data_IF_011982019296
#
_entry.id   IF_011982019296
#
_cell.length_a   1.000
_cell.length_b   1.000
_cell.length_c   1.000
_cell.angle_alpha   90.00
_cell.angle_beta   90.00
_cell.angle_gamma   90.00
#
_symmetry.space_group_name_H-M   'P 1'
#
loop_
_entity.id
_entity.type
_entity.pdbx_description
1 polymer ?
#
# COMPACT_ATOMS: atom_id res chain seq x y z
N UNK A 1 -5.64 -9.37 10.11
CA UNK A 1 -4.88 -8.32 9.31
C UNK A 1 -5.17 -7.59 8.25
N UNK A 2 -4.98 -8.48 7.21
CA UNK A 2 -5.02 -8.05 5.91
C UNK A 2 -6.04 -7.38 5.64
N UNK A 3 -7.72 -7.92 5.53
CA UNK A 3 -9.06 -7.52 5.73
C UNK A 3 -9.13 -6.15 6.49
N UNK A 4 -8.55 -5.77 7.48
CA UNK A 4 -8.49 -4.50 8.53
C UNK A 4 -8.14 -3.95 7.24
N UNK A 5 -6.94 -3.73 7.04
CA UNK A 5 -6.26 -2.83 6.43
C UNK A 5 -6.82 -2.20 5.42
N UNK A 6 -7.89 -3.08 4.55
CA UNK A 6 -8.66 -2.77 3.36
C UNK A 6 -10.18 -2.11 3.80
N UNK A 7 -10.12 -2.55 5.37
CA UNK A 7 -11.57 -1.98 5.17
C UNK A 7 -11.86 -0.64 5.92
N UNK A 8 -10.39 -0.54 6.35
CA UNK A 8 -10.44 0.73 7.47
C UNK A 8 -9.31 1.88 6.94
N UNK A 9 -8.60 1.57 5.99
CA UNK A 9 -7.67 2.31 5.63
C UNK A 9 -7.79 2.40 4.17
N UNK A 10 -8.24 1.40 3.50
CA UNK A 10 -7.95 1.65 2.32
C UNK A 10 -9.47 2.01 1.49
N UNK A 11 -10.44 1.67 1.95
CA UNK A 11 -12.15 2.25 2.01
C UNK A 11 -12.23 3.43 1.88
N UNK A 12 -11.33 4.11 3.36
CA UNK A 12 -11.74 5.45 3.96
C UNK A 12 -10.85 6.19 2.78
N UNK A 13 -9.56 6.16 2.64
CA UNK A 13 -8.83 6.46 1.17
C UNK A 13 -9.52 7.19 0.05
N UNK A 14 -10.10 6.00 0.01
CA UNK A 14 -10.74 6.12 -2.03
C UNK A 14 -11.77 6.93 -1.68
N UNK A 15 -12.72 6.47 -0.49
CA UNK A 15 -14.01 7.69 -0.38
C UNK A 15 -13.13 8.79 -0.22
N UNK A 16 -12.49 9.57 0.32
CA UNK A 16 -12.04 10.80 0.37
C UNK A 16 -11.51 11.39 -0.80
N UNK A 17 -10.54 10.82 -1.24
CA UNK A 17 -9.54 11.20 -2.06
C UNK A 17 -10.27 11.00 -3.80
N UNK A 18 -10.89 10.14 -3.81
CA UNK A 18 -11.28 9.69 -5.37
C UNK A 18 -13.27 10.01 -5.42
N UNK A 19 -14.06 10.53 -6.04
CA UNK A 19 -14.73 10.72 -6.57
C UNK A 19 -15.32 10.48 -7.66
N UNK A 20 -14.69 10.25 -8.71
CA UNK A 20 -14.79 10.49 -10.21
C UNK A 20 -14.99 8.56 -10.32
N UNK A 21 -14.22 7.76 -9.87
CA UNK A 21 -13.94 6.30 -9.90
C UNK A 21 -13.12 5.97 -10.62
N UNK A 22 -12.40 6.51 -11.17
CA UNK A 22 -11.20 6.22 -11.90
C UNK A 22 -10.44 5.84 -11.39
N UNK A 23 -9.74 5.57 -10.50
CA UNK A 23 -8.57 5.24 -9.76
C UNK A 23 -8.60 3.56 -9.40
N UNK A 24 -7.17 3.19 -9.75
CA UNK A 24 -6.99 1.80 -9.44
C UNK A 24 -6.26 1.41 -8.10
N UNK A 25 -6.78 0.51 -7.50
CA UNK A 25 -5.94 0.12 -6.18
C UNK A 25 -4.96 -1.33 -6.48
N UNK A 26 -3.68 -0.93 -6.70
CA UNK A 26 -2.41 -1.59 -7.48
C UNK A 26 -2.44 -2.76 -6.11
N UNK A 27 -2.26 -3.61 -5.92
CA UNK A 27 -1.63 -5.25 -4.79
C UNK A 27 -0.75 -6.09 -5.85
N UNK A 28 0.28 -6.60 -5.12
CA UNK A 28 0.61 -7.43 -5.79
C UNK A 28 0.05 -9.17 -5.61
N UNK A 29 0.85 -10.23 -6.22
CA UNK A 29 -0.34 -11.10 -6.12
C UNK A 29 0.65 -12.30 -4.43
N UNK A 30 0.62 -11.55 -3.77
CA UNK A 30 1.19 -12.32 -2.64
C UNK A 30 -0.08 -13.32 -1.83
N UNK A 31 0.52 -14.41 -1.22
CA UNK A 31 -0.52 -15.49 -0.78
C UNK A 31 -1.78 -14.86 -0.18
N UNK A 32 -1.56 -13.89 0.75
CA UNK A 32 -2.34 -12.83 1.73
C UNK A 32 -3.50 -12.17 0.78
N UNK A 33 -2.71 -11.30 -0.01
CA UNK A 33 -3.43 -10.49 -1.19
C UNK A 33 -4.44 -11.63 -1.93
N UNK A 34 -4.05 -12.48 -2.67
CA UNK A 34 -4.65 -13.20 -3.52
C UNK A 34 -5.72 -14.43 -2.64
N UNK A 35 -5.29 -14.07 -1.60
CA UNK A 35 -6.43 -15.24 -0.77
C UNK A 35 -7.78 -15.26 -1.07
N UNK A 36 -8.78 -16.05 -0.74
CA UNK A 36 -10.20 -16.29 -1.49
C UNK A 36 -10.74 -15.06 -0.60
N UNK A 37 -10.75 -14.89 0.23
CA UNK A 37 -11.42 -14.09 1.62
C UNK A 37 -11.26 -12.30 1.27
N UNK A 38 -9.72 -12.38 1.09
CA UNK A 38 -9.01 -11.02 0.15
C UNK A 38 -9.81 -10.58 -0.96
N UNK A 39 -9.83 -11.36 -2.49
CA UNK A 39 -10.51 -11.21 -3.03
C UNK A 39 -11.78 -11.34 -3.12
N UNK A 40 -12.71 -11.85 -2.29
CA UNK A 40 -14.01 -11.76 -2.40
C UNK A 40 -14.55 -10.38 -1.95
N UNK A 41 -13.50 -9.44 -1.11
CA UNK A 41 -14.06 -8.34 -0.43
C UNK A 41 -13.67 -7.55 -1.65
N UNK A 42 -12.60 -7.35 -2.18
CA UNK A 42 -12.33 -6.37 -3.93
C UNK A 42 -13.42 -6.77 -4.46
N UNK A 43 -13.93 -7.93 -4.61
CA UNK A 43 -15.43 -8.21 -5.62
C UNK A 43 -16.52 -7.05 -5.39
N UNK A 44 -16.86 -7.38 -4.11
CA UNK A 44 -17.60 -7.00 -3.01
C UNK A 44 -17.95 -5.16 -3.53
N UNK A 45 -16.64 -4.33 -3.67
CA UNK A 45 -16.26 -3.00 -3.44
C UNK A 45 -16.28 -2.72 -5.03
N UNK A 46 -16.23 -3.25 -6.05
CA UNK A 46 -16.08 -3.54 -7.29
C UNK A 46 -16.92 -1.99 -7.94
N UNK A 47 -17.90 -1.40 -7.08
CA UNK A 47 -18.37 -0.28 -7.85
C UNK A 47 -17.79 0.81 -7.19
N UNK A 48 -17.08 0.37 -6.13
CA UNK A 48 -16.72 2.07 -5.65
C UNK A 48 -15.14 2.44 -6.13
N UNK A 49 -14.53 1.34 -6.65
CA UNK A 49 -13.13 1.76 -7.21
C UNK A 49 -12.50 0.14 -7.89
N UNK A 50 -11.78 0.67 -9.34
CA UNK A 50 -11.35 -0.30 -9.77
C UNK A 50 -9.81 -1.17 -9.28
N UNK A 51 -9.54 -2.32 -9.38
CA UNK A 51 -8.59 -2.98 -8.89
C UNK A 51 -7.75 -3.71 -10.17
N UNK A 52 -6.48 -3.33 -9.71
CA UNK A 52 -5.78 -3.60 -10.97
C UNK A 52 -5.27 -4.91 -10.99
N UNK A 53 -5.56 -5.43 -12.33
CA UNK A 53 -5.11 -6.88 -12.82
C UNK A 53 -3.48 -6.93 -12.23
N UNK A 54 -2.61 -7.24 -11.30
CA UNK A 54 -1.29 -7.63 -11.71
C UNK A 54 -1.04 -8.62 -12.24
N UNK A 55 0.17 -8.60 -13.27
CA UNK A 55 0.69 -9.73 -14.07
C UNK A 55 1.17 -10.46 -12.90
N UNK A 56 1.75 -11.89 -13.08
CA UNK A 56 2.28 -12.62 -12.64
C UNK A 56 4.25 -12.38 -12.55
N UNK A 57 4.61 -12.60 -12.01
CA UNK A 57 6.04 -12.07 -12.15
C UNK A 57 6.54 -10.74 -12.87
N UNK A 58 6.13 -9.54 -12.51
CA UNK A 58 5.96 -8.25 -12.75
C UNK A 58 6.75 -7.60 -11.39
N UNK A 59 7.63 -7.83 -10.49
CA UNK A 59 8.44 -7.10 -9.69
C UNK A 59 8.67 -5.67 -10.03
N UNK A 60 8.62 -5.47 -11.12
CA UNK A 60 8.97 -4.32 -11.94
C UNK A 60 8.33 -2.82 -12.04
N UNK A 61 6.81 -3.27 -11.71
CA UNK A 61 5.60 -2.33 -11.23
C UNK A 61 5.22 -1.74 -10.35
N UNK A 62 5.90 -2.04 -9.20
CA UNK A 62 5.66 -1.93 -8.08
C UNK A 62 6.19 -0.55 -7.44
N UNK A 63 6.11 0.50 -8.16
CA UNK A 63 6.19 1.82 -7.13
C UNK A 63 6.57 2.19 -5.69
N UNK A 64 5.57 0.75 -5.10
CA UNK A 64 6.21 0.67 -4.02
C UNK A 64 7.81 0.69 -3.25
N UNK A 65 8.47 0.01 -4.10
CA UNK A 65 9.74 -0.45 -4.05
C UNK A 65 10.15 0.97 -4.05
N UNK A 66 10.37 1.31 -5.12
CA UNK A 66 10.87 2.74 -5.40
C UNK A 66 11.05 3.61 -4.37
N UNK A 67 9.79 3.86 -3.81
CA UNK A 67 9.67 4.74 -2.41
C UNK A 67 9.51 4.07 -1.63
N UNK A 68 9.77 3.11 -1.58
CA UNK A 68 10.42 2.29 0.21
C UNK A 68 12.16 2.67 -0.25
N UNK A 69 12.69 2.49 -1.13
CA UNK A 69 14.11 2.49 -2.08
C UNK A 69 14.52 4.10 -0.82
N UNK A 70 13.68 5.21 -1.89
CA UNK A 70 13.92 6.25 -1.85
C UNK A 70 13.86 6.73 -0.27
N UNK A 71 12.94 6.19 0.95
CA UNK A 71 12.39 6.41 2.17
C UNK A 71 13.69 5.60 2.76
N UNK A 72 14.04 4.62 2.61
CA UNK A 72 15.02 4.11 3.46
C UNK A 72 16.56 4.56 3.02
N UNK A 73 16.75 5.23 2.12
CA UNK A 73 18.10 6.13 1.62
C UNK A 73 18.06 7.10 2.41
N UNK A 74 16.78 8.10 2.37
CA UNK A 74 16.39 9.12 3.50
C UNK A 74 16.89 9.12 5.39
N UNK A 75 16.43 7.77 5.46
CA UNK A 75 16.90 7.33 6.77
C UNK A 75 18.35 7.23 6.99
N UNK A 76 18.87 6.42 6.18
CA UNK A 76 20.44 5.78 6.19
C UNK A 76 20.92 7.43 6.52
N UNK A 77 20.43 8.29 5.96
CA UNK A 77 21.47 9.75 5.83
C UNK A 77 21.04 10.58 7.01
N UNK A 78 20.00 10.41 7.87
CA UNK A 78 19.87 10.84 9.36
C UNK A 78 20.77 10.68 10.56
N UNK A 79 21.12 12.04 10.90
CA UNK A 79 22.01 11.64 12.04
C UNK A 79 21.90 12.11 13.14
N UNK A 80 21.79 11.91 14.36
CA UNK A 80 21.82 10.37 14.27
C UNK A 80 20.83 9.77 13.82
N UNK A 81 21.88 7.98 14.15
CA UNK A 81 20.66 7.03 13.13
C UNK A 81 19.20 7.07 14.07
N UNK A 82 18.24 6.57 13.54
CA UNK A 82 17.50 6.01 14.60
C UNK A 82 17.84 5.11 15.50
N UNK A 83 17.51 5.02 16.96
CA UNK A 83 18.16 3.70 17.58
C UNK A 83 16.81 3.23 18.51
N UNK A 84 15.31 3.44 18.57
CA UNK A 84 14.28 3.03 18.80
C UNK A 84 13.16 3.41 17.73
N UNK A 85 12.18 2.26 17.33
CA UNK A 85 11.16 2.08 16.47
C UNK A 85 10.18 3.41 16.19
N UNK A 86 9.81 3.90 17.64
CA UNK A 86 9.41 5.51 17.89
C UNK A 86 10.54 6.45 17.04
N UNK A 87 11.68 6.50 16.87
CA UNK A 87 12.51 7.71 16.04
C UNK A 87 12.36 6.90 14.76
N UNK A 88 12.39 5.53 14.37
CA UNK A 88 12.30 4.95 12.98
C UNK A 88 10.91 5.53 12.42
N UNK A 89 9.66 5.94 13.39
CA UNK A 89 8.60 5.72 12.59
C UNK A 89 8.79 7.43 12.25
N UNK A 90 8.72 8.44 13.50
CA UNK A 90 9.50 10.11 13.16
C UNK A 90 10.42 10.03 11.75
N UNK A 91 11.36 9.56 12.03
CA UNK A 91 12.51 9.23 10.66
C UNK A 91 11.37 8.75 9.03
N UNK A 92 10.55 8.14 9.00
CA UNK A 92 9.92 8.28 7.98
C UNK A 92 8.99 9.19 7.47
N UNK A 93 8.12 9.75 9.02
CA UNK A 93 6.76 10.60 8.71
C UNK A 93 8.16 12.28 8.17
N UNK A 94 8.89 12.84 8.45
CA UNK A 94 9.44 13.51 8.23
C UNK A 94 10.40 13.61 6.48
N UNK A 95 10.79 12.39 6.22
CA UNK A 95 10.89 12.32 5.13
C UNK A 95 9.83 12.45 3.54
#
# INVERSE_FOLDING_TARGET
MYLIILSDHLYSFMSIVHSDGLEQFQQDNATLHASRVATKWLQEHSSDFRHFHWPPKSPEMNIIEDIRDALLHAVEKRSPPPRTSMDLLNALQDS
#
